data_IF_460988281834
#
_entry.id   IF_460988281834
#
_cell.length_a   1.000
_cell.length_b   1.000
_cell.length_c   1.000
_cell.angle_alpha   90.00
_cell.angle_beta   90.00
_cell.angle_gamma   90.00
#
_symmetry.space_group_name_H-M   'P 1'
#
loop_
_entity.id
_entity.type
_entity.pdbx_description
1 polymer ?
#
# COMPACT_ATOMS: atom_id res chain seq x y z
N UNK A 1 7.62 5.43 -41.78
CA UNK A 1 8.38 4.24 -42.47
C UNK A 1 8.98 4.51 -43.48
N UNK A 2 9.20 5.12 -44.79
CA UNK A 2 10.50 5.12 -45.49
C UNK A 2 11.52 5.39 -45.17
N UNK A 3 11.73 6.58 -44.71
CA UNK A 3 12.62 7.35 -43.82
C UNK A 3 13.37 6.48 -43.24
N UNK A 4 12.62 5.43 -42.06
CA UNK A 4 13.21 4.70 -40.85
C UNK A 4 14.00 3.63 -41.55
N UNK A 5 13.58 2.92 -42.61
CA UNK A 5 13.94 2.04 -43.94
C UNK A 5 15.17 2.07 -44.25
N UNK A 6 15.48 3.61 -44.85
CA UNK A 6 16.76 3.90 -45.63
C UNK A 6 17.44 4.45 -44.13
N UNK A 7 16.93 4.87 -43.17
CA UNK A 7 18.33 4.63 -41.78
C UNK A 7 19.15 3.48 -41.59
N UNK A 8 18.00 2.37 -41.97
CA UNK A 8 18.82 1.07 -41.20
C UNK A 8 18.76 0.38 -42.51
N UNK A 9 19.22 0.39 -43.97
CA UNK A 9 19.67 -0.23 -44.87
C UNK A 9 21.36 -0.12 -45.17
N UNK A 10 22.09 0.23 -44.64
CA UNK A 10 23.68 0.47 -44.28
C UNK A 10 23.88 -0.79 -43.52
N UNK A 11 23.03 -0.84 -42.30
CA UNK A 11 23.70 -1.60 -41.74
C UNK A 11 23.18 -3.37 -41.57
N UNK A 12 24.46 -4.22 -41.44
CA UNK A 12 24.18 -5.88 -41.43
C UNK A 12 23.57 -6.51 -40.61
N UNK A 13 22.90 -7.76 -40.87
CA UNK A 13 22.25 -8.36 -40.42
C UNK A 13 22.72 -8.63 -39.21
N UNK A 14 23.99 -8.47 -38.54
CA UNK A 14 23.93 -8.36 -36.99
C UNK A 14 24.20 -6.91 -36.08
N UNK A 15 24.70 -6.51 -37.04
CA UNK A 15 23.85 -4.60 -36.37
C UNK A 15 22.76 -4.78 -36.21
N UNK A 16 21.67 -4.91 -36.96
CA UNK A 16 20.14 -4.88 -37.17
C UNK A 16 19.91 -6.17 -35.75
N UNK A 17 20.03 -6.75 -35.88
CA UNK A 17 19.76 -7.70 -34.58
C UNK A 17 20.24 -7.40 -33.39
N UNK A 18 21.86 -6.46 -33.08
CA UNK A 18 22.22 -5.67 -31.93
C UNK A 18 21.44 -4.78 -31.54
N UNK A 19 21.01 -3.68 -32.89
CA UNK A 19 20.20 -2.71 -32.26
C UNK A 19 18.53 -3.15 -32.12
N UNK A 20 18.08 -4.10 -32.08
CA UNK A 20 17.26 -4.69 -31.60
C UNK A 20 16.86 -4.87 -30.05
N UNK A 21 18.41 -6.33 -30.03
CA UNK A 21 18.72 -6.72 -28.47
C UNK A 21 18.22 -4.87 -27.40
N UNK A 22 19.40 -4.17 -28.29
CA UNK A 22 19.39 -2.78 -27.32
C UNK A 22 18.19 -1.98 -27.14
N UNK A 23 17.48 -1.92 -28.02
CA UNK A 23 15.96 -1.53 -27.90
C UNK A 23 15.46 -2.24 -27.09
N UNK A 24 15.15 -3.45 -27.04
CA UNK A 24 14.42 -4.00 -25.71
C UNK A 24 15.13 -4.15 -24.76
N UNK A 25 16.42 -4.13 -23.88
CA UNK A 25 16.87 -4.22 -22.73
C UNK A 25 16.67 -2.61 -22.36
N UNK A 26 16.87 -1.09 -23.20
CA UNK A 26 16.30 -0.14 -23.01
C UNK A 26 14.57 0.12 -22.72
N UNK A 27 13.90 -0.28 -23.24
CA UNK A 27 12.26 -0.74 -23.13
C UNK A 27 12.44 -1.64 -21.35
N UNK A 28 13.03 -2.47 -21.26
CA UNK A 28 12.81 -3.43 -19.94
C UNK A 28 12.90 -2.63 -18.84
N UNK A 29 14.80 -1.67 -19.22
CA UNK A 29 14.83 -0.75 -18.00
C UNK A 29 14.01 0.31 -17.60
N UNK A 30 13.13 0.86 -18.75
CA UNK A 30 12.07 1.65 -18.83
C UNK A 30 11.00 1.23 -18.03
N UNK A 31 10.38 -0.20 -18.00
CA UNK A 31 9.82 -0.45 -17.74
C UNK A 31 10.02 -0.56 -16.24
N UNK A 32 11.23 -1.07 -15.53
CA UNK A 32 11.48 -1.32 -14.16
C UNK A 32 11.63 -0.11 -13.10
N UNK A 33 12.45 1.27 -14.13
CA UNK A 33 12.12 2.31 -13.75
C UNK A 33 10.98 3.00 -13.54
N UNK A 34 9.75 2.56 -13.85
CA UNK A 34 8.14 2.88 -14.08
C UNK A 34 7.67 2.34 -12.38
N UNK A 35 8.19 1.08 -12.62
CA UNK A 35 7.65 0.17 -11.44
C UNK A 35 8.30 0.56 -10.18
N UNK A 36 9.83 1.20 -10.25
CA UNK A 36 9.83 1.71 -8.96
C UNK A 36 9.32 2.83 -8.56
N UNK A 37 9.63 3.89 -9.65
CA UNK A 37 8.70 5.08 -9.19
C UNK A 37 6.95 4.60 -8.56
N UNK A 38 6.40 3.66 -9.11
CA UNK A 38 5.10 3.70 -8.87
C UNK A 38 5.15 2.83 -7.34
N UNK A 39 5.88 2.00 -7.12
CA UNK A 39 6.22 1.22 -5.89
C UNK A 39 6.62 2.26 -4.76
N UNK A 40 7.28 3.14 -4.83
CA UNK A 40 7.85 4.57 -4.28
C UNK A 40 6.78 5.64 -3.60
N UNK A 41 5.91 5.70 -4.87
CA UNK A 41 4.74 6.35 -4.60
C UNK A 41 3.80 5.93 -3.36
N UNK A 42 3.62 4.54 -4.02
CA UNK A 42 2.65 3.43 -3.57
C UNK A 42 3.01 3.24 -2.17
N UNK A 43 4.12 3.31 -1.23
CA UNK A 43 4.62 3.50 -0.17
C UNK A 43 4.86 4.82 0.74
N UNK A 44 5.06 5.74 -0.03
CA UNK A 44 4.72 6.80 0.71
C UNK A 44 3.60 7.28 0.35
N UNK A 45 2.41 6.73 0.37
CA UNK A 45 1.03 6.79 0.31
C UNK A 45 0.76 6.38 1.47
N UNK A 46 1.29 5.42 1.41
CA UNK A 46 0.73 4.42 2.78
C UNK A 46 1.36 4.53 3.84
N UNK A 47 2.84 5.15 3.88
CA UNK A 47 3.53 5.80 4.79
C UNK A 47 2.42 6.75 5.52
N UNK A 48 2.43 7.59 5.00
CA UNK A 48 1.17 8.78 5.02
C UNK A 48 0.27 8.53 5.45
N UNK A 49 -0.33 7.34 5.37
CA UNK A 49 -1.89 6.81 5.91
C UNK A 49 -1.57 6.19 7.63
N UNK A 50 -0.49 5.77 7.39
CA UNK A 50 -0.16 4.95 8.34
C UNK A 50 -0.01 5.99 9.89
N UNK A 51 1.54 6.72 9.19
CA UNK A 51 1.53 8.28 9.88
C UNK A 51 0.07 8.72 10.70
N UNK A 52 -0.90 9.40 9.67
CA UNK A 52 -2.39 9.66 10.00
C UNK A 52 -2.68 8.97 10.78
N UNK A 53 -2.80 7.64 11.13
CA UNK A 53 -3.71 6.95 11.92
C UNK A 53 -3.23 7.19 13.69
N UNK A 54 -1.73 6.86 13.42
CA UNK A 54 -0.92 6.41 14.66
C UNK A 54 -0.86 8.16 15.07
N UNK A 55 -0.57 9.44 14.50
CA UNK A 55 -0.34 10.51 15.12
C UNK A 55 -2.03 11.28 15.41
N UNK A 56 -3.03 11.20 14.26
CA UNK A 56 -4.38 11.90 14.53
C UNK A 56 -5.10 10.71 14.94
N UNK A 57 -5.16 9.69 14.75
CA UNK A 57 -6.58 9.22 15.04
C UNK A 57 -6.37 7.73 15.86
N UNK A 58 -5.30 7.25 17.03
CA UNK A 58 -4.83 6.58 17.45
C UNK A 58 -5.79 6.48 19.08
N UNK A 59 -5.88 7.89 18.83
CA UNK A 59 -6.98 8.49 20.60
C UNK A 59 -8.23 7.57 20.13
N UNK A 60 -8.56 8.18 18.97
CA UNK A 60 -9.99 7.85 18.38
C UNK A 60 -10.41 5.86 18.57
N UNK A 61 -9.37 5.43 17.75
CA UNK A 61 -9.15 3.87 17.47
C UNK A 61 -9.17 3.57 19.12
N UNK A 62 -8.16 4.01 20.33
CA UNK A 62 -8.18 3.68 21.46
C UNK A 62 -9.47 3.63 22.07
N UNK A 63 -10.48 5.19 22.05
CA UNK A 63 -11.74 5.37 22.61
C UNK A 63 -12.63 3.80 22.30
N UNK A 64 -12.70 3.84 21.07
CA UNK A 64 -13.13 2.81 20.30
C UNK A 64 -13.01 1.55 20.98
N UNK A 65 -11.81 0.93 21.30
CA UNK A 65 -11.65 0.05 21.83
C UNK A 65 -11.98 -0.57 23.24
N UNK A 66 -12.10 0.61 24.24
CA UNK A 66 -12.40 0.81 25.48
C UNK A 66 -13.93 1.20 25.55
N UNK A 67 -14.63 1.41 24.68
CA UNK A 67 -15.99 1.84 24.57
C UNK A 67 -16.97 0.48 24.92
N UNK A 68 -17.61 0.83 26.38
CA UNK A 68 -19.05 -0.52 26.62
C UNK A 68 -19.59 -0.85 25.87
N UNK A 69 -20.11 -0.30 24.65
CA UNK A 69 -20.76 -0.44 23.61
C UNK A 69 -20.43 -0.93 22.67
N UNK A 70 -20.73 -2.17 22.08
CA UNK A 70 -20.50 -3.02 20.59
C UNK A 70 -20.97 -1.89 19.84
N UNK A 71 -19.81 -2.07 18.33
CA UNK A 71 -19.78 -1.57 17.79
C UNK A 71 -19.64 -2.31 16.57
N UNK A 72 -20.02 -1.16 15.72
CA UNK A 72 -19.95 -2.84 14.29
C UNK A 72 -18.80 -1.69 13.24
N UNK A 73 -18.51 -2.54 12.04
CA UNK A 73 -17.61 -1.87 11.09
C UNK A 73 -17.62 -0.65 10.72
N UNK A 74 -18.84 -0.42 10.29
CA UNK A 74 -19.30 0.75 9.78
C UNK A 74 -19.20 1.87 10.37
N UNK A 75 -19.90 1.99 11.94
CA UNK A 75 -19.45 2.90 12.92
C UNK A 75 -17.99 3.49 13.11
N UNK A 76 -17.28 1.91 13.27
CA UNK A 76 -15.53 2.54 13.30
C UNK A 76 -15.29 2.85 12.53
N UNK A 77 -15.64 2.51 11.09
CA UNK A 77 -15.07 3.48 10.02
C UNK A 77 -15.39 4.83 10.16
N UNK A 78 -16.51 5.27 9.63
CA UNK A 78 -17.37 6.31 10.39
C UNK A 78 -16.38 7.38 10.94
N UNK A 79 -15.79 7.00 12.38
CA UNK A 79 -15.36 7.71 13.79
C UNK A 79 -14.18 7.47 13.11
N UNK A 80 -13.76 6.60 12.76
CA UNK A 80 -11.91 7.08 12.69
C UNK A 80 -12.12 8.17 11.04
N UNK A 81 -13.24 8.12 10.28
CA UNK A 81 -13.21 8.60 8.85
C UNK A 81 -11.68 8.51 8.27
N UNK A 82 -11.23 6.84 8.36
CA UNK A 82 -10.02 6.65 7.60
C UNK A 82 -10.64 4.88 7.70
N UNK A 83 -10.61 4.17 6.28
CA UNK A 83 -10.82 2.72 6.10
C UNK A 83 -9.13 2.24 6.04
N UNK A 84 -9.51 1.36 7.26
CA UNK A 84 -8.14 0.30 7.63
C UNK A 84 -8.11 -0.86 6.93
N UNK A 85 -8.64 -1.35 5.47
CA UNK A 85 -8.89 -2.01 5.01
C UNK A 85 -7.59 -1.91 3.82
N UNK A 86 -7.24 -1.13 3.90
CA UNK A 86 -6.67 -0.04 2.31
C UNK A 86 -4.79 -0.22 3.03
N UNK A 87 -4.61 -0.47 4.20
CA UNK A 87 -3.04 -1.00 4.42
C UNK A 87 -2.52 -2.09 4.03
N UNK A 88 -1.50 -1.91 3.35
CA UNK A 88 -0.57 -3.11 2.87
C UNK A 88 -0.51 -3.83 4.12
N UNK A 89 -0.01 -5.26 3.98
CA UNK A 89 0.70 -6.44 4.93
C UNK A 89 1.09 -5.57 5.67
N UNK A 90 2.57 -5.04 5.10
CA UNK A 90 3.37 -4.22 6.56
C UNK A 90 3.18 -3.32 7.12
N UNK A 91 2.23 -2.44 6.82
CA UNK A 91 1.22 -1.43 7.98
C UNK A 91 0.23 -1.60 8.68
N UNK A 92 -0.17 -3.24 7.82
CA UNK A 92 -1.47 -3.88 8.84
C UNK A 92 -0.62 -4.95 10.10
N UNK A 93 0.60 -5.19 9.96
CA UNK A 93 1.20 -5.83 10.99
C UNK A 93 1.50 -4.92 12.28
N UNK A 94 2.24 -3.81 11.78
CA UNK A 94 2.59 -2.98 12.73
C UNK A 94 1.19 -2.10 13.21
N UNK A 95 0.23 -2.51 12.81
CA UNK A 95 -0.96 -1.87 13.50
C UNK A 95 -1.12 -3.03 14.70
N UNK A 96 -1.45 -3.96 13.93
CA UNK A 96 -1.60 -4.92 15.14
C UNK A 96 -0.87 -5.20 16.31
N UNK A 97 0.73 -5.37 15.82
CA UNK A 97 1.68 -4.66 17.42
C UNK A 97 1.25 -4.36 18.02
N UNK A 98 0.62 -2.77 17.32
CA UNK A 98 0.61 -1.45 18.54
C UNK A 98 -0.89 -1.97 18.91
N UNK A 99 -2.13 -2.78 18.28
CA UNK A 99 -3.19 -2.67 19.27
C UNK A 99 -2.55 -3.57 20.00
N UNK A 100 -1.97 -4.85 20.32
CA UNK A 100 -1.59 -5.83 21.80
C UNK A 100 -1.06 -5.37 22.42
N UNK A 101 -0.36 -4.07 22.62
CA UNK A 101 0.13 -3.55 23.48
C UNK A 101 -1.01 -2.62 24.05
N UNK A 102 -1.76 -1.50 23.28
CA UNK A 102 -2.69 -1.51 23.83
C UNK A 102 -3.81 -2.52 24.70
N UNK A 103 -4.16 -3.78 24.29
CA UNK A 103 -4.82 -4.61 24.51
C UNK A 103 -3.95 -5.44 26.65
N UNK A 104 -2.79 -5.33 26.22
CA UNK A 104 -1.76 -5.20 26.89
C UNK A 104 -2.16 -4.34 28.91
N UNK A 105 -2.48 -3.60 28.30
CA UNK A 105 -2.57 -1.83 29.49
C UNK A 105 -4.00 -1.18 29.18
N UNK A 106 -5.03 -1.65 28.73
CA UNK A 106 -6.13 -1.34 28.79
C UNK A 106 -6.93 -2.57 28.71
N UNK A 107 -7.85 -2.31 29.60
CA UNK A 107 -9.70 -3.21 29.39
C UNK A 107 -10.01 -2.56 27.85
N UNK A 108 -10.26 -3.44 27.34
CA UNK A 108 -10.73 -3.58 25.81
C UNK A 108 -11.73 -4.21 25.90
N UNK A 109 -13.03 -3.59 25.22
CA UNK A 109 -13.95 -4.29 24.62
C UNK A 109 -13.46 -5.60 23.68
N UNK A 110 -14.01 -6.70 23.97
CA UNK A 110 -13.38 -8.13 23.24
C UNK A 110 -14.42 -7.78 21.82
N UNK A 111 -15.18 -7.74 21.88
CA UNK A 111 -16.28 -7.42 20.24
C UNK A 111 -15.46 -6.39 19.39
N UNK A 112 -15.49 -5.22 20.33
CA UNK A 112 -15.03 -3.96 19.49
C UNK A 112 -13.37 -4.20 18.83
N UNK A 113 -12.76 -4.68 19.55
CA UNK A 113 -11.35 -5.50 19.41
C UNK A 113 -11.46 -6.46 17.94
N UNK A 114 -12.13 -7.24 17.92
CA UNK A 114 -12.65 -8.15 17.29
C UNK A 114 -13.08 -7.32 15.69
N UNK A 115 -13.98 -6.59 15.85
CA UNK A 115 -14.48 -5.70 14.72
C UNK A 115 -13.43 -5.14 14.06
N UNK A 116 -12.17 -4.21 15.02
CA UNK A 116 -11.45 -3.42 14.54
C UNK A 116 -10.20 -4.29 13.67
N UNK A 117 -9.84 -5.30 14.18
CA UNK A 117 -8.70 -6.58 13.83
C UNK A 117 -9.72 -7.10 12.13
N UNK A 118 -10.99 -7.50 12.12
CA UNK A 118 -11.64 -7.83 10.62
C UNK A 118 -11.64 -6.65 9.89
N UNK A 119 -11.90 -5.81 10.39
CA UNK A 119 -11.82 -4.29 9.12
C UNK A 119 -10.44 -3.76 8.82
N UNK A 120 -9.36 -4.84 9.49
CA UNK A 120 -7.85 -4.71 9.22
C UNK A 120 -7.23 -5.66 7.85
N UNK A 121 -8.14 -7.22 8.24
CA UNK A 121 -7.94 -7.99 7.33
C UNK A 121 -8.75 -8.18 6.13
N UNK A 122 -9.92 -7.55 6.15
CA UNK A 122 -10.43 -7.55 5.02
C UNK A 122 -10.00 -6.77 3.78
N UNK A 123 -10.00 -7.73 2.56
CA UNK A 123 -9.10 -6.92 1.70
C UNK A 123 -10.62 -7.32 0.59
N UNK A 124 -11.27 -6.17 0.12
CA UNK A 124 -12.05 -6.07 -0.87
C UNK A 124 -10.79 -6.34 -2.35
#
# INVERSE_FOLDING_TARGET
MKLFLNFLSPLSFWEKIALLLIVIALISLLVDFLLKIVKTKKNSKMLRKYLELKNEKWDVLVKILTDDKELDGLYVSNKLQMDLSNFDARYRDLIYHELLVVKSVKDINTTNYKTVLDLLRHKK
#
